data_IF_095115741469
#
_entry.id   IF_095115741469
#
_cell.length_a   1.000
_cell.length_b   1.000
_cell.length_c   1.000
_cell.angle_alpha   90.00
_cell.angle_beta   90.00
_cell.angle_gamma   90.00
#
_symmetry.space_group_name_H-M   'P 1'
#
loop_
_entity.id
_entity.type
_entity.pdbx_description
1 polymer ?
#
# COMPACT_ATOMS: atom_id res chain seq x y z
N UNK A 1 0.93 -2.88 -20.65
CA UNK A 1 -0.22 -3.45 -19.69
C UNK A 1 -1.34 -2.53 -20.65
N UNK A 2 -2.43 -2.56 -20.70
CA UNK A 2 -3.35 -1.86 -21.96
C UNK A 2 -3.64 -0.88 -20.52
N UNK A 3 -4.05 0.58 -21.35
CA UNK A 3 -4.20 1.80 -20.45
C UNK A 3 -5.74 1.25 -19.95
N UNK A 4 -6.70 0.41 -20.28
CA UNK A 4 -8.10 -0.06 -19.81
C UNK A 4 -7.39 -0.46 -18.44
N UNK A 5 -6.62 -1.90 -18.44
CA UNK A 5 -6.57 -2.84 -17.41
C UNK A 5 -5.93 -1.47 -16.28
N UNK A 6 -4.59 -0.95 -16.29
CA UNK A 6 -4.15 0.51 -15.73
C UNK A 6 -5.19 1.19 -15.06
N UNK A 7 -5.95 1.88 -15.50
CA UNK A 7 -7.26 2.55 -15.44
C UNK A 7 -8.27 1.91 -14.53
N UNK A 8 -8.24 0.53 -14.50
CA UNK A 8 -8.91 0.03 -13.71
C UNK A 8 -8.45 -0.47 -12.48
N UNK A 9 -7.23 -0.72 -12.55
CA UNK A 9 -6.51 -0.66 -11.21
C UNK A 9 -6.45 0.29 -10.58
N UNK A 10 -6.22 1.51 -11.31
CA UNK A 10 -5.92 3.20 -10.54
C UNK A 10 -7.37 3.25 -9.60
N UNK A 11 -7.94 3.10 -10.32
CA UNK A 11 -9.70 3.20 -9.76
C UNK A 11 -9.73 2.32 -8.57
N UNK A 12 -9.85 1.32 -8.50
CA UNK A 12 -9.43 0.22 -7.46
C UNK A 12 -8.81 0.82 -6.33
N UNK A 13 -7.61 1.05 -7.08
CA UNK A 13 -6.57 1.86 -5.33
C UNK A 13 -7.10 2.88 -5.13
N UNK A 14 -7.73 3.93 -6.12
CA UNK A 14 -8.33 5.22 -4.95
C UNK A 14 -9.47 4.68 -4.23
N UNK A 15 -10.71 4.09 -5.15
CA UNK A 15 -11.40 3.57 -4.24
C UNK A 15 -11.42 2.41 -2.83
N UNK A 16 -10.46 2.10 -2.63
CA UNK A 16 -10.04 1.27 -1.41
C UNK A 16 -9.52 2.77 -0.10
N UNK A 17 -9.00 3.52 -1.05
CA UNK A 17 -8.10 4.42 0.11
C UNK A 17 -9.38 5.82 0.66
N UNK A 18 -10.13 6.28 -0.89
CA UNK A 18 -10.61 7.36 -0.35
C UNK A 18 -12.33 7.23 -0.58
N UNK A 19 -12.62 5.61 -0.67
CA UNK A 19 -14.42 5.24 -0.68
C UNK A 19 -14.83 5.79 -2.11
N UNK A 20 -14.02 6.67 -3.13
CA UNK A 20 -14.46 7.21 -4.01
C UNK A 20 -13.58 6.53 -5.39
N UNK A 21 -14.54 6.14 -6.17
CA UNK A 21 -13.63 6.06 -7.52
C UNK A 21 -13.28 7.25 -8.48
N UNK A 22 -12.49 7.17 -9.69
CA UNK A 22 -12.06 8.12 -10.38
C UNK A 22 -12.82 8.63 -11.08
N UNK A 23 -13.51 9.90 -11.12
CA UNK A 23 -14.17 10.59 -12.69
C UNK A 23 -13.49 10.43 -13.96
N UNK A 24 -14.45 11.08 -14.90
CA UNK A 24 -13.93 10.68 -16.04
C UNK A 24 -12.77 11.55 -16.49
N UNK A 25 -12.96 12.88 -15.85
CA UNK A 25 -11.76 14.08 -15.71
C UNK A 25 -10.44 13.23 -15.43
N UNK A 26 -10.19 12.64 -14.55
CA UNK A 26 -9.37 11.92 -13.87
C UNK A 26 -8.89 11.03 -14.36
N UNK A 27 -9.88 9.83 -15.12
CA UNK A 27 -9.58 8.72 -16.06
C UNK A 27 -8.79 9.38 -17.40
N UNK A 28 -9.40 10.63 -18.17
CA UNK A 28 -8.83 11.06 -19.26
C UNK A 28 -7.49 11.93 -18.97
N UNK A 29 -7.28 12.11 -17.64
CA UNK A 29 -5.98 13.13 -16.76
C UNK A 29 -4.88 11.98 -18.27
N UNK A 30 -5.11 10.80 -16.53
CA UNK A 30 -3.97 9.55 -16.32
C UNK A 30 -3.76 8.77 -17.96
N UNK A 31 -5.02 8.60 -19.00
CA UNK A 31 -5.13 8.25 -19.81
C UNK A 31 -3.90 9.28 -21.40
N UNK A 32 -4.33 10.59 -20.64
CA UNK A 32 -3.54 11.71 -21.59
C UNK A 32 -2.01 11.71 -20.67
N UNK A 33 -1.56 11.57 -19.64
CA UNK A 33 -0.31 11.32 -19.17
C UNK A 33 -0.06 9.84 -19.70
N UNK A 34 -0.48 8.77 -19.97
CA UNK A 34 0.30 6.97 -20.51
C UNK A 34 0.25 7.58 -22.09
N UNK A 35 -0.62 8.24 -22.45
CA UNK A 35 -0.34 8.60 -23.79
C UNK A 35 0.87 9.95 -24.21
N UNK A 36 1.48 10.27 -23.64
CA UNK A 36 2.09 11.31 -24.04
C UNK A 36 2.20 12.70 -24.27
N UNK A 37 0.78 13.10 -23.71
CA UNK A 37 -0.36 13.93 -24.40
C UNK A 37 0.15 15.27 -23.57
N UNK A 38 0.26 16.85 -23.73
CA UNK A 38 -0.09 17.71 -22.92
C UNK A 38 -1.27 18.05 -22.69
N UNK A 39 -1.30 18.71 -21.38
CA UNK A 39 -2.89 19.15 -20.96
C UNK A 39 -3.29 20.24 -22.11
N UNK A 40 -2.64 20.46 -22.92
CA UNK A 40 -3.51 21.54 -23.37
C UNK A 40 -4.49 20.43 -24.13
N UNK A 41 -4.15 19.64 -24.88
CA UNK A 41 -4.47 18.24 -25.20
C UNK A 41 -5.37 17.79 -24.83
N UNK A 42 -5.52 16.96 -23.61
CA UNK A 42 -6.23 16.47 -22.60
C UNK A 42 -7.52 17.25 -22.60
N UNK A 43 -7.35 18.97 -22.73
CA UNK A 43 -8.65 19.80 -21.81
C UNK A 43 -9.33 20.17 -22.89
N UNK A 44 -8.60 20.08 -24.78
CA UNK A 44 -9.55 20.09 -25.49
C UNK A 44 -10.58 18.77 -25.98
N UNK A 45 -9.88 18.03 -25.85
CA UNK A 45 -10.67 16.81 -25.89
C UNK A 45 -12.00 16.47 -25.24
N UNK A 46 -11.76 16.70 -23.05
CA UNK A 46 -12.90 17.13 -22.50
C UNK A 46 -13.28 18.28 -22.16
N UNK A 47 -12.98 19.19 -22.86
CA UNK A 47 -13.99 20.67 -22.66
C UNK A 47 -13.65 21.65 -21.86
N UNK A 48 -12.58 21.35 -20.98
CA UNK A 48 -11.72 22.01 -20.04
C UNK A 48 -11.31 22.96 -20.46
N UNK A 49 -10.96 23.96 -19.59
CA UNK A 49 -9.83 24.72 -19.46
C UNK A 49 -8.15 23.86 -19.24
N UNK A 50 -6.76 24.21 -19.69
CA UNK A 50 -5.96 24.22 -19.71
C UNK A 50 -5.31 24.02 -18.51
N UNK A 51 -5.44 25.51 -17.41
CA UNK A 51 -5.39 25.42 -16.11
C UNK A 51 -6.33 24.89 -15.18
N UNK A 52 -7.26 24.44 -15.95
CA UNK A 52 -8.11 23.74 -14.65
C UNK A 52 -8.16 21.81 -14.90
N UNK A 53 -7.63 21.80 -16.13
CA UNK A 53 -7.33 20.38 -16.36
C UNK A 53 -5.53 19.94 -15.48
N UNK A 54 -5.24 21.00 -15.51
CA UNK A 54 -3.18 21.30 -14.66
C UNK A 54 -3.73 21.17 -13.56
N UNK A 55 -4.84 21.70 -12.70
CA UNK A 55 -5.06 21.69 -11.24
C UNK A 55 -5.27 20.35 -10.70
N UNK A 56 -6.46 20.14 -11.54
CA UNK A 56 -6.66 18.75 -11.17
C UNK A 56 -5.37 17.54 -11.47
N UNK A 57 -4.88 17.91 -12.43
CA UNK A 57 -3.97 16.90 -12.57
C UNK A 57 -2.88 16.57 -11.43
N UNK A 58 -2.52 17.73 -10.71
CA UNK A 58 -1.70 17.83 -9.95
C UNK A 58 -2.11 17.38 -8.48
N UNK A 59 -3.60 17.73 -7.99
CA UNK A 59 -4.82 17.14 -7.30
C UNK A 59 -4.06 15.53 -7.27
N UNK A 60 -4.34 15.15 -8.18
CA UNK A 60 -4.89 13.68 -8.75
C UNK A 60 -3.49 12.81 -8.48
N UNK A 61 -2.27 13.78 -9.01
CA UNK A 61 -0.73 12.68 -9.06
C UNK A 61 -0.15 13.17 -7.43
N UNK A 62 -0.80 13.72 -6.81
CA UNK A 62 -0.42 14.25 -4.77
C UNK A 62 -1.03 12.73 -4.71
N UNK A 63 -2.62 12.86 -4.62
CA UNK A 63 -3.35 11.39 -4.39
C UNK A 63 -2.63 10.15 -4.86
N UNK A 64 -2.15 9.77 -5.93
CA UNK A 64 -1.78 8.40 -6.21
C UNK A 64 -0.66 8.78 -5.42
N UNK A 65 0.36 9.79 -5.18
CA UNK A 65 1.89 9.69 -4.44
C UNK A 65 1.36 9.06 -2.62
N UNK A 66 0.56 9.66 -2.48
CA UNK A 66 -0.16 8.89 -0.53
C UNK A 66 -0.58 7.73 -0.98
N UNK A 67 -1.45 7.09 -1.70
CA UNK A 67 -1.64 5.88 -2.58
C UNK A 67 -0.32 4.75 -2.47
N UNK A 68 0.18 5.08 -3.69
CA UNK A 68 0.97 4.17 -4.14
C UNK A 68 2.66 4.39 -2.69
N UNK A 69 2.42 5.64 -1.79
CA UNK A 69 3.83 5.34 -1.02
C UNK A 69 4.84 6.06 -1.86
N UNK A 70 4.88 6.57 -3.14
CA UNK A 70 6.10 6.98 -3.67
C UNK A 70 5.08 8.30 -4.48
N UNK A 71 6.74 9.02 -4.66
CA UNK A 71 6.64 10.52 -5.17
C UNK A 71 5.94 10.09 -6.87
N UNK A 72 4.90 10.49 -7.34
CA UNK A 72 4.16 10.29 -8.52
C UNK A 72 4.08 11.75 -8.97
N UNK A 73 4.87 11.86 -10.51
CA UNK A 73 4.62 13.17 -10.89
C UNK A 73 4.23 12.79 -12.56
N UNK A 74 4.00 13.54 -13.72
CA UNK A 74 3.61 13.48 -14.88
C UNK A 74 4.81 12.48 -15.46
N UNK A 75 5.81 12.47 -15.38
CA UNK A 75 7.19 12.25 -16.22
C UNK A 75 7.49 10.24 -15.37
N UNK A 76 7.11 10.02 -14.69
CA UNK A 76 7.03 8.47 -14.00
C UNK A 76 5.74 7.88 -13.85
N UNK A 77 5.00 8.78 -13.82
CA UNK A 77 3.30 7.98 -13.53
C UNK A 77 3.24 6.09 -14.00
N UNK A 78 3.73 6.49 -15.13
CA UNK A 78 4.08 4.60 -15.88
C UNK A 78 4.45 3.56 -15.26
N UNK A 79 5.93 4.37 -14.93
CA UNK A 79 6.68 3.51 -14.28
C UNK A 79 6.12 2.95 -12.85
N UNK A 80 5.76 4.12 -12.14
CA UNK A 80 5.22 3.83 -10.73
C UNK A 80 4.01 2.49 -10.73
N UNK A 81 3.03 3.14 -11.88
CA UNK A 81 1.69 1.82 -11.69
C UNK A 81 2.54 0.80 -12.90
N UNK A 82 3.45 0.41 -13.38
CA UNK A 82 3.83 -1.10 -13.55
C UNK A 82 4.46 -1.19 -12.47
N UNK A 83 5.24 -0.97 -11.66
CA UNK A 83 5.71 -1.74 -10.39
C UNK A 83 4.57 -2.11 -9.18
N UNK A 84 4.07 -1.02 -9.03
CA UNK A 84 2.82 -1.28 -8.17
C UNK A 84 1.72 -2.45 -8.36
N UNK A 85 1.50 -2.36 -9.66
CA UNK A 85 0.69 -4.03 -10.54
C UNK A 85 1.25 -4.94 -10.57
N UNK A 86 2.79 -4.83 -10.67
CA UNK A 86 3.87 -5.78 -10.33
C UNK A 86 3.72 -6.42 -9.55
N UNK A 87 3.92 -5.63 -8.32
CA UNK A 87 3.97 -6.36 -6.68
C UNK A 87 2.23 -6.89 -6.57
N UNK A 88 1.40 -6.17 -7.11
CA UNK A 88 -0.12 -6.36 -6.79
C UNK A 88 -0.17 -8.02 -7.28
N UNK A 89 0.48 -8.21 -8.56
CA UNK A 89 -0.02 -10.24 -9.17
C UNK A 89 1.19 -10.72 -8.24
N UNK A 90 2.23 -10.54 -8.00
CA UNK A 90 2.75 -11.35 -7.28
C UNK A 90 2.48 -11.95 -6.07
N UNK A 91 1.91 -10.89 -5.22
CA UNK A 91 1.00 -10.69 -4.35
C UNK A 91 -0.34 -11.57 -4.00
N UNK A 92 -0.77 -11.32 -5.05
CA UNK A 92 -1.78 -12.08 -5.28
C UNK A 92 -1.99 -13.22 -5.62
N UNK A 93 -0.97 -13.96 -6.65
CA UNK A 93 -0.69 -15.16 -7.07
C UNK A 93 -0.31 -16.03 -5.98
N UNK A 94 0.26 -15.75 -4.74
CA UNK A 94 0.51 -16.59 -3.99
C UNK A 94 -0.88 -17.48 -3.11
N UNK A 95 -2.04 -17.46 -3.43
CA UNK A 95 -3.32 -18.11 -2.96
C UNK A 95 -3.90 -19.12 -3.25
N UNK A 96 -3.56 -19.83 -4.16
CA UNK A 96 -3.65 -20.41 -5.03
C UNK A 96 -2.56 -21.76 -5.41
N UNK A 97 -2.57 -22.67 -4.68
CA UNK A 97 -2.20 -23.95 -4.74
C UNK A 97 -0.36 -24.34 -5.03
N UNK A 98 -0.04 -25.35 -3.64
CA UNK A 98 0.71 -26.21 -3.58
C UNK A 98 1.65 -26.91 -5.10
N UNK A 99 2.42 -26.88 -4.99
CA UNK A 99 3.64 -27.89 -5.56
C UNK A 99 4.99 -27.21 -6.05
N UNK A 100 5.80 -27.70 -4.95
CA UNK A 100 7.66 -27.41 -5.30
C UNK A 100 8.05 -26.44 -6.69
N UNK A 101 8.79 -25.50 -6.96
CA UNK A 101 10.23 -25.70 -7.70
C UNK A 101 11.07 -24.83 -6.83
N UNK A 102 11.98 -25.04 -6.98
CA UNK A 102 13.38 -25.12 -6.09
C UNK A 102 14.22 -23.30 -6.42
N UNK A 103 14.55 -23.00 -6.21
CA UNK A 103 15.29 -21.37 -6.23
C UNK A 103 14.90 -20.55 -6.69
N UNK A 104 15.27 -19.20 -6.48
CA UNK A 104 16.36 -18.49 -5.67
C UNK A 104 16.36 -16.95 -5.31
N UNK A 105 16.80 -16.66 -4.35
CA UNK A 105 17.53 -15.70 -3.78
C UNK A 105 16.43 -14.50 -2.79
N UNK A 106 16.77 -15.72 -1.25
CA UNK A 106 16.23 -14.77 -0.10
C UNK A 106 17.56 -13.33 -0.11
N UNK A 107 17.17 -12.33 -0.22
CA UNK A 107 17.03 -10.68 0.00
C UNK A 107 16.86 -10.89 1.69
N UNK A 108 17.68 -11.87 2.66
CA UNK A 108 17.12 -11.59 4.27
C UNK A 108 18.61 -10.50 3.95
N UNK A 109 18.01 -8.89 4.17
CA UNK A 109 18.91 -7.80 4.84
C UNK A 109 18.64 -7.89 6.45
N UNK A 110 19.39 -8.72 6.82
CA UNK A 110 19.35 -8.61 8.45
C UNK A 110 20.88 -9.26 8.62
N UNK A 111 21.80 -8.48 9.30
CA UNK A 111 23.03 -8.62 9.73
C UNK A 111 23.20 -9.11 10.88
N UNK A 112 23.54 -10.19 11.26
CA UNK A 112 23.66 -11.00 11.89
C UNK A 112 25.63 -10.80 12.23
N UNK A 113 25.72 -10.54 13.53
CA UNK A 113 27.31 -10.43 14.06
C UNK A 113 26.86 -10.31 15.53
N UNK A 114 27.26 -11.75 16.09
CA UNK A 114 27.15 -11.50 17.69
C UNK A 114 28.68 -11.18 18.24
N UNK A 115 28.28 -10.43 19.14
CA UNK A 115 28.95 -10.68 20.35
C UNK A 115 30.73 -9.83 20.69
N UNK A 116 30.83 -8.80 21.52
CA UNK A 116 31.60 -8.75 21.93
C UNK A 116 30.89 -7.80 22.86
N UNK A 117 30.68 -7.09 24.30
CA UNK A 117 30.41 -6.58 25.17
C UNK A 117 32.15 -5.77 25.88
N UNK A 118 31.78 -4.77 26.36
CA UNK A 118 31.98 -4.22 27.66
C UNK A 118 31.39 -2.90 27.91
N UNK A 119 30.18 -2.42 28.90
CA UNK A 119 30.26 -1.42 29.87
C UNK A 119 29.89 0.03 29.33
N UNK A 120 29.30 1.06 30.03
CA UNK A 120 28.57 1.55 30.79
C UNK A 120 27.29 2.67 30.81
N UNK A 121 26.33 2.54 31.46
CA UNK A 121 25.96 3.67 32.13
C UNK A 121 24.66 4.82 31.14
N UNK A 122 23.74 4.68 31.44
CA UNK A 122 22.78 5.94 31.55
C UNK A 122 21.20 6.41 30.72
N UNK A 123 20.05 6.09 30.77
CA UNK A 123 19.16 7.31 31.15
C UNK A 123 18.60 7.39 29.91
N UNK A 124 17.63 7.23 28.91
CA UNK A 124 15.89 7.40 29.39
C UNK A 124 15.35 7.61 28.26
N UNK A 125 13.60 7.87 28.04
CA UNK A 125 12.95 6.61 27.03
C UNK A 125 12.37 7.19 26.33
N UNK A 126 11.93 6.34 25.19
CA UNK A 126 10.35 6.37 24.61
C UNK A 126 10.51 5.28 23.06
N UNK A 127 11.15 4.14 22.98
CA UNK A 127 10.60 2.72 22.58
C UNK A 127 10.06 2.30 23.08
N UNK A 128 8.77 2.19 22.22
CA UNK A 128 7.45 0.77 23.00
C UNK A 128 8.28 -0.34 22.77
N UNK A 129 8.28 -1.15 23.37
CA UNK A 129 9.14 -2.32 23.40
C UNK A 129 8.14 -3.33 22.76
N UNK A 130 9.16 -4.00 21.57
CA UNK A 130 9.11 -5.15 21.35
C UNK A 130 9.43 -5.95 22.31
N UNK A 131 9.00 -6.85 22.93
CA UNK A 131 9.44 -8.14 23.00
C UNK A 131 8.37 -9.77 23.49
N UNK A 132 8.81 -10.67 23.02
CA UNK A 132 8.37 -12.02 23.79
C UNK A 132 7.34 -12.43 22.99
N UNK A 133 7.40 -13.28 21.89
CA UNK A 133 6.71 -14.88 21.66
C UNK A 133 6.29 -15.23 22.61
N UNK A 134 5.05 -15.40 22.74
CA UNK A 134 4.38 -16.29 24.09
C UNK A 134 3.02 -15.86 25.56
N UNK A 135 3.34 -14.18 25.19
CA UNK A 135 2.17 -13.67 25.71
C UNK A 135 1.08 -13.06 24.68
N UNK A 136 -0.12 -13.04 24.89
CA UNK A 136 -0.74 -12.80 24.46
C UNK A 136 -1.17 -11.18 24.92
N UNK A 137 -0.80 -10.18 24.05
CA UNK A 137 -0.66 -8.73 24.38
C UNK A 137 -2.07 -8.54 24.44
N UNK A 138 -2.60 -8.62 25.69
CA UNK A 138 -4.21 -7.62 25.91
C UNK A 138 -4.37 -6.58 25.34
N UNK A 139 -3.21 -5.74 25.45
CA UNK A 139 -3.75 -4.05 24.63
C UNK A 139 -4.08 -4.42 23.41
N UNK A 140 -3.53 -5.42 22.37
CA UNK A 140 -3.71 -5.16 21.04
C UNK A 140 -5.17 -5.78 20.68
N UNK A 141 -5.64 -7.25 21.58
CA UNK A 141 -7.10 -7.28 21.90
C UNK A 141 -8.16 -6.34 21.97
N UNK A 142 -7.74 -5.44 22.94
CA UNK A 142 -8.95 -4.35 23.41
C UNK A 142 -9.13 -2.89 22.28
N UNK A 143 -8.00 -3.03 22.03
CA UNK A 143 -7.50 -1.61 20.37
C UNK A 143 -8.32 -2.70 19.20
N UNK A 144 -8.09 -3.79 19.13
CA UNK A 144 -8.80 -4.29 18.21
C UNK A 144 -10.55 -4.46 17.96
N UNK A 145 -11.17 -4.67 19.43
CA UNK A 145 -12.79 -4.48 19.87
C UNK A 145 -13.26 -3.02 20.00
N UNK A 146 -12.21 -2.11 19.95
CA UNK A 146 -12.42 -0.83 20.01
C UNK A 146 -12.88 -0.11 18.63
N UNK A 147 -11.82 -1.11 17.30
CA UNK A 147 -12.61 -1.07 15.78
C UNK A 147 -13.76 -1.91 15.42
N UNK A 148 -14.34 -2.72 16.48
CA UNK A 148 -15.56 -2.94 16.05
C UNK A 148 -15.18 -4.47 15.59
N UNK A 149 -14.31 -5.18 15.92
CA UNK A 149 -13.93 -6.57 15.40
C UNK A 149 -14.41 -7.48 16.71
N UNK A 150 -15.29 -8.78 16.05
CA UNK A 150 -15.83 -9.73 17.38
C UNK A 150 -14.83 -10.54 17.55
N UNK A 151 -14.97 -11.28 19.21
CA UNK A 151 -13.71 -11.73 19.85
C UNK A 151 -13.01 -13.28 19.15
N UNK A 152 -14.45 -13.70 18.09
CA UNK A 152 -14.35 -14.71 17.02
C UNK A 152 -13.19 -13.94 16.02
N UNK A 153 -13.23 -12.86 15.45
CA UNK A 153 -12.37 -12.39 14.20
C UNK A 153 -11.06 -12.22 14.89
N UNK A 154 -10.92 -11.80 16.35
CA UNK A 154 -9.85 -11.49 16.74
C UNK A 154 -8.78 -12.84 17.24
N UNK A 155 -9.76 -13.67 17.61
CA UNK A 155 -9.08 -14.93 17.68
C UNK A 155 -8.20 -15.82 16.63
N UNK A 156 -9.17 -15.83 15.48
CA UNK A 156 -8.56 -16.17 14.14
C UNK A 156 -7.84 -15.45 13.91
N UNK A 157 -7.40 -13.90 13.88
CA UNK A 157 -6.12 -13.10 13.17
C UNK A 157 -5.10 -13.27 14.08
N UNK A 158 -5.03 -13.40 15.34
CA UNK A 158 -3.72 -13.73 16.60
C UNK A 158 -3.71 -15.27 16.52
N UNK A 159 -4.45 -15.77 15.88
CA UNK A 159 -3.81 -17.57 16.52
C UNK A 159 -4.11 -18.20 17.43
N UNK A 160 -5.17 -17.31 18.39
CA UNK A 160 -5.08 -17.86 19.60
C UNK A 160 -6.52 -18.36 19.97
N UNK A 161 -6.67 -19.39 21.28
CA UNK A 161 -8.13 -19.40 21.05
C UNK A 161 -9.13 -18.59 21.43
N UNK A 162 -10.35 -18.60 21.60
CA UNK A 162 -11.22 -17.37 21.70
C UNK A 162 -11.04 -17.62 23.07
N UNK A 163 -10.89 -18.63 23.82
CA UNK A 163 -11.19 -18.32 25.61
C UNK A 163 -10.18 -17.20 25.93
N UNK A 164 -8.71 -17.16 25.36
CA UNK A 164 -7.89 -16.57 26.02
C UNK A 164 -8.34 -14.77 24.99
N UNK A 165 -8.92 -14.87 24.46
CA UNK A 165 -9.57 -13.34 24.20
C UNK A 165 -10.38 -13.06 25.09
N UNK A 166 -10.76 -13.72 25.67
CA UNK A 166 -12.87 -13.24 26.48
C UNK A 166 -12.06 -13.41 27.77
N UNK A 167 -10.69 -12.86 28.02
CA UNK A 167 -10.52 -12.77 29.66
C UNK A 167 -10.17 -11.39 29.43
#
# INVERSE_FOLDING_TARGET
MDIPEILEFVDRAVYAKTDKHLNDLQRRIITGILKGQKYAEVSKTCGYSTQHVKKVSHELLQMLSDIFGEKVKKGNLESVLERNIKVNITFGEKNTRHKNIIGIGTINNCPDSSTATPQTSDSDPNELPYHNENQVNFEIINKLRMFGLSDEQIAEALEIPVDIVNQ
#
